data_IF_468644123363
#
_entry.id   IF_468644123363
#
_cell.length_a   1.000
_cell.length_b   1.000
_cell.length_c   1.000
_cell.angle_alpha   90.00
_cell.angle_beta   90.00
_cell.angle_gamma   90.00
#
_symmetry.space_group_name_H-M   'P 1'
#
loop_
_entity.id
_entity.type
_entity.pdbx_description
1 polymer ?
#
# COMPACT_ATOMS: atom_id res chain seq x y z
N UNK A 1 -6.87 -5.69 9.97
CA UNK A 1 -6.09 -7.02 10.03
C UNK A 1 -7.07 -8.05 10.94
N UNK A 2 -7.47 -7.25 11.93
CA UNK A 2 -7.99 -8.50 13.02
C UNK A 2 -9.34 -9.01 13.20
N UNK A 3 -10.23 -9.92 12.81
CA UNK A 3 -11.28 -10.53 13.06
C UNK A 3 -11.69 -9.61 14.48
N UNK A 4 -12.86 -8.75 14.92
CA UNK A 4 -13.20 -8.63 16.22
C UNK A 4 -14.54 -8.42 15.96
N UNK A 5 -15.15 -9.28 17.18
CA UNK A 5 -17.14 -9.32 17.11
C UNK A 5 -17.86 -8.10 17.35
N UNK A 6 -17.01 -7.76 18.68
CA UNK A 6 -17.90 -6.24 19.18
C UNK A 6 -16.48 -5.00 18.77
N UNK A 7 -17.22 -3.81 18.36
CA UNK A 7 -16.47 -3.16 18.01
C UNK A 7 -16.79 -1.71 18.25
N UNK A 8 -17.02 -0.70 19.32
CA UNK A 8 -17.05 0.43 19.35
C UNK A 8 -15.99 1.31 19.55
N UNK A 9 -15.93 2.48 18.57
CA UNK A 9 -15.24 3.41 18.64
C UNK A 9 -16.52 5.08 19.01
N UNK A 10 -15.37 5.58 19.81
CA UNK A 10 -16.36 6.83 19.67
C UNK A 10 -14.39 8.22 19.19
N UNK A 11 -14.43 9.05 18.34
CA UNK A 11 -13.72 10.28 18.12
C UNK A 11 -14.06 11.53 18.22
N UNK A 12 -13.24 12.48 18.81
CA UNK A 12 -13.93 13.45 19.11
C UNK A 12 -13.32 14.65 18.66
N UNK A 13 -13.10 15.90 17.32
CA UNK A 13 -12.30 16.47 16.70
C UNK A 13 -12.61 17.47 17.62
N UNK A 14 -11.55 18.32 17.82
CA UNK A 14 -11.20 19.42 18.70
C UNK A 14 -10.69 20.51 18.14
N UNK A 15 -11.04 22.01 17.90
CA UNK A 15 -9.88 23.24 17.69
C UNK A 15 -8.94 22.98 18.61
N UNK A 16 -8.22 23.45 18.78
CA UNK A 16 -6.77 23.87 19.20
C UNK A 16 -6.00 25.07 18.31
N UNK A 17 -5.24 25.62 19.82
CA UNK A 17 -4.57 26.52 19.51
C UNK A 17 -2.95 26.44 18.68
N UNK A 18 -2.69 24.81 18.35
CA UNK A 18 -1.87 23.68 17.32
C UNK A 18 -1.92 23.97 15.91
N UNK A 19 -1.19 24.35 15.08
CA UNK A 19 -1.33 23.90 13.78
C UNK A 19 -2.67 22.73 13.47
N UNK A 20 -3.53 22.67 11.94
CA UNK A 20 -4.52 21.54 12.21
C UNK A 20 -3.76 20.57 11.66
N UNK A 21 -4.09 19.78 12.01
CA UNK A 21 -4.06 18.50 11.97
C UNK A 21 -4.70 17.79 10.11
N UNK A 22 -4.12 17.14 9.30
CA UNK A 22 -4.93 17.42 7.67
C UNK A 22 -4.01 14.94 7.83
N UNK A 23 -4.96 15.30 6.87
CA UNK A 23 -4.04 13.91 5.65
C UNK A 23 -2.80 14.01 5.58
N UNK A 24 -1.81 13.00 6.29
CA UNK A 24 -0.37 12.44 5.84
C UNK A 24 -0.88 10.80 5.45
N UNK A 25 -0.08 10.48 4.77
CA UNK A 25 0.53 9.21 3.84
C UNK A 25 0.29 8.03 5.14
N UNK A 26 -0.69 7.58 4.80
CA UNK A 26 -1.39 6.56 5.65
C UNK A 26 -2.27 6.69 6.13
N UNK A 27 -2.99 7.83 6.05
CA UNK A 27 -4.13 8.27 6.28
C UNK A 27 -4.71 7.94 7.98
N UNK A 28 -4.01 8.10 8.93
CA UNK A 28 -4.52 7.96 10.40
C UNK A 28 -3.94 6.08 10.61
N UNK A 29 -3.62 5.67 9.62
CA UNK A 29 -3.30 4.03 9.80
C UNK A 29 -1.81 3.68 11.05
N UNK A 30 -1.38 4.26 10.46
CA UNK A 30 -0.10 4.52 11.19
C UNK A 30 0.00 4.51 12.57
N UNK A 31 -0.84 6.11 12.97
CA UNK A 31 -1.35 6.32 14.59
C UNK A 31 -2.37 5.30 14.94
N UNK A 32 -3.25 4.80 14.52
CA UNK A 32 -4.05 3.47 14.60
C UNK A 32 -3.04 2.01 15.21
N UNK A 33 -2.26 1.84 13.89
CA UNK A 33 -1.66 0.68 14.32
C UNK A 33 -1.04 0.66 15.33
N UNK A 34 -0.28 1.63 15.74
CA UNK A 34 0.23 1.98 17.44
C UNK A 34 0.23 1.42 18.35
N UNK A 35 -1.24 2.05 18.38
CA UNK A 35 -2.34 2.03 19.57
C UNK A 35 -2.88 0.72 19.78
N UNK A 36 -3.19 -0.57 18.36
CA UNK A 36 -3.78 -1.28 18.93
C UNK A 36 -2.65 -2.40 18.72
N UNK A 37 -1.46 -2.10 18.15
CA UNK A 37 -0.61 -3.27 18.58
C UNK A 37 0.25 -3.37 19.23
N UNK A 38 0.86 -2.05 19.97
CA UNK A 38 0.83 -2.22 21.23
C UNK A 38 -0.06 -2.84 22.39
N UNK A 39 -1.35 -2.63 21.88
CA UNK A 39 -2.52 -2.77 22.94
C UNK A 39 -2.75 -4.92 22.89
N UNK A 40 -2.07 -5.27 21.80
CA UNK A 40 -1.79 -6.34 21.47
C UNK A 40 -0.86 -6.91 22.01
N UNK A 41 0.15 -6.36 22.48
CA UNK A 41 1.04 -6.97 23.14
C UNK A 41 1.04 -6.92 24.13
N UNK A 42 0.45 -6.04 25.21
CA UNK A 42 0.13 -6.23 26.35
C UNK A 42 -0.94 -7.08 26.76
N UNK A 43 -2.10 -6.80 25.72
CA UNK A 43 -3.08 -8.63 25.83
C UNK A 43 -2.25 -9.69 26.25
N UNK A 44 -1.39 -9.85 25.25
CA UNK A 44 -0.44 -11.13 24.93
C UNK A 44 0.12 -11.75 26.08
N UNK A 45 0.81 -10.60 26.76
CA UNK A 45 1.72 -11.21 27.51
C UNK A 45 0.53 -10.92 28.75
N UNK A 46 -0.28 -10.43 29.15
CA UNK A 46 -1.45 -10.57 30.38
C UNK A 46 -2.40 -12.43 30.35
N UNK A 47 -1.97 -12.75 29.18
CA UNK A 47 -2.48 -14.03 29.13
C UNK A 47 -1.53 -15.43 28.84
N UNK A 48 -0.21 -14.43 28.85
CA UNK A 48 1.14 -15.61 28.89
C UNK A 48 0.90 -16.33 27.29
N UNK A 49 0.56 -15.16 26.35
CA UNK A 49 0.47 -15.89 25.03
C UNK A 49 1.83 -15.09 24.35
N UNK A 50 2.64 -16.33 23.55
CA UNK A 50 3.05 -15.26 22.28
C UNK A 50 2.61 -14.40 21.35
N UNK A 51 2.95 -13.46 21.46
CA UNK A 51 2.84 -12.19 20.55
C UNK A 51 2.47 -12.34 19.23
N UNK A 52 3.45 -13.14 18.54
CA UNK A 52 2.93 -13.57 17.10
C UNK A 52 1.77 -14.78 17.38
N UNK A 53 1.81 -15.90 17.87
CA UNK A 53 0.26 -16.52 18.17
C UNK A 53 -0.76 -16.07 18.61
N UNK A 54 -0.65 -14.77 19.41
CA UNK A 54 -1.71 -13.91 19.38
C UNK A 54 -2.58 -13.17 18.29
N UNK A 55 -1.23 -12.60 17.50
CA UNK A 55 -1.94 -12.30 16.40
C UNK A 55 -2.39 -13.02 15.21
N UNK A 56 -2.12 -14.30 15.04
CA UNK A 56 -2.57 -15.15 14.24
C UNK A 56 -3.43 -15.89 14.52
N UNK A 57 -3.90 -16.16 16.33
CA UNK A 57 -5.32 -16.71 16.46
C UNK A 57 -6.57 -15.68 15.94
N UNK A 58 -6.65 -14.12 16.13
CA UNK A 58 -7.06 -13.35 15.99
C UNK A 58 -6.80 -12.93 14.06
N UNK A 59 -6.46 -13.09 13.76
CA UNK A 59 -6.02 -12.66 12.46
C UNK A 59 -7.56 -13.06 11.19
N UNK A 60 -7.87 -11.98 10.81
CA UNK A 60 -8.78 -12.29 9.99
C UNK A 60 -8.61 -13.16 9.04
N UNK A 61 -9.47 -13.88 8.16
CA UNK A 61 -9.27 -14.35 6.80
C UNK A 61 -10.46 -14.54 5.96
N UNK A 62 -10.68 -14.71 4.94
CA UNK A 62 -11.22 -14.86 3.57
C UNK A 62 -13.03 -15.08 4.22
N UNK A 63 -13.84 -14.13 4.25
CA UNK A 63 -15.27 -14.88 4.48
C UNK A 63 -15.63 -13.95 6.09
N UNK A 64 -14.66 -13.76 6.32
CA UNK A 64 -14.84 -12.93 7.61
C UNK A 64 -15.35 -11.60 7.20
N UNK A 65 -16.50 -10.72 8.35
CA UNK A 65 -16.40 -9.57 8.47
C UNK A 65 -15.28 -8.28 9.32
N UNK A 66 -15.12 -7.66 8.00
CA UNK A 66 -14.25 -6.66 9.01
C UNK A 66 -15.53 -5.96 10.28
N UNK A 67 -14.60 -4.68 11.28
CA UNK A 67 -15.27 -3.88 12.19
C UNK A 67 -16.18 -2.74 11.45
N UNK A 68 -15.97 -2.99 10.16
CA UNK A 68 -16.61 -1.99 9.53
C UNK A 68 -18.08 -2.58 8.40
N UNK A 69 -18.18 -3.81 8.30
CA UNK A 69 -18.68 -5.29 7.82
C UNK A 69 -18.44 -5.69 6.74
N UNK A 70 -17.50 -4.89 6.08
CA UNK A 70 -17.09 -5.12 4.85
C UNK A 70 -16.50 -6.43 4.73
N UNK A 71 -16.65 -7.41 3.92
CA UNK A 71 -16.59 -9.14 3.77
C UNK A 71 -15.83 -9.38 2.73
N UNK A 72 -14.75 -9.91 2.35
CA UNK A 72 -13.37 -10.14 1.41
C UNK A 72 -13.90 -11.80 1.28
N UNK A 73 -14.01 -11.74 0.22
CA UNK A 73 -14.28 -13.30 -0.38
C UNK A 73 -12.94 -14.06 -0.65
N UNK A 74 -11.97 -13.49 -1.28
CA UNK A 74 -10.42 -13.70 -1.39
C UNK A 74 -9.61 -12.53 -1.19
N UNK A 75 -8.17 -12.77 -1.31
CA UNK A 75 -7.09 -11.35 -0.31
C UNK A 75 -6.83 -11.64 0.60
N UNK A 76 -7.32 -12.11 1.60
CA UNK A 76 -6.83 -11.80 2.98
C UNK A 76 -5.96 -12.50 3.51
N UNK A 77 -4.69 -12.09 2.89
CA UNK A 77 -2.71 -13.02 3.78
C UNK A 77 -2.63 -12.77 4.50
N UNK A 78 -2.79 -11.89 5.90
CA UNK A 78 -2.64 -11.28 7.20
C UNK A 78 -2.10 -12.67 7.91
N UNK A 79 -2.97 -13.74 7.86
CA UNK A 79 -2.62 -15.15 8.42
C UNK A 79 -1.26 -15.82 7.97
N UNK A 80 -1.26 -15.59 6.51
CA UNK A 80 -0.04 -16.17 5.75
C UNK A 80 1.36 -15.36 5.97
N UNK A 81 1.31 -14.31 6.30
CA UNK A 81 2.22 -13.04 6.47
C UNK A 81 2.87 -13.61 7.89
N UNK A 82 1.77 -13.80 8.93
CA UNK A 82 2.26 -14.07 10.03
C UNK A 82 2.98 -15.36 10.26
N UNK A 83 2.29 -16.46 8.92
CA UNK A 83 3.34 -18.11 8.96
C UNK A 83 4.23 -17.75 8.58
N UNK A 84 4.89 -16.98 7.78
CA UNK A 84 5.79 -17.04 7.41
C UNK A 84 7.03 -16.64 8.01
N UNK A 85 6.53 -15.52 9.26
CA UNK A 85 7.05 -14.72 10.13
C UNK A 85 7.51 -15.45 11.27
N UNK A 86 6.85 -17.03 11.49
CA UNK A 86 6.84 -18.17 12.89
C UNK A 86 8.54 -18.31 12.99
N UNK A 87 9.50 -18.56 11.81
CA UNK A 87 10.44 -19.27 12.19
C UNK A 87 11.69 -17.81 12.05
N UNK A 88 11.78 -16.72 11.82
CA UNK A 88 12.71 -15.76 12.18
C UNK A 88 11.73 -15.09 13.13
N UNK A 89 10.99 -15.03 13.67
CA UNK A 89 10.35 -14.80 15.22
C UNK A 89 11.25 -15.21 16.34
N UNK A 90 10.91 -16.87 16.36
CA UNK A 90 11.61 -17.75 17.34
C UNK A 90 13.06 -17.47 17.38
N UNK A 91 13.39 -17.04 16.06
CA UNK A 91 15.04 -17.26 15.94
C UNK A 91 15.83 -15.60 16.55
N UNK A 92 14.51 -14.62 16.35
CA UNK A 92 15.26 -13.65 16.96
C UNK A 92 14.67 -13.34 18.27
N UNK A 93 13.85 -13.56 19.09
CA UNK A 93 13.43 -14.18 20.62
C UNK A 93 15.14 -14.66 21.26
N UNK A 94 15.27 -15.71 20.32
CA UNK A 94 16.48 -16.65 20.61
C UNK A 94 17.85 -15.68 21.00
N UNK A 95 18.22 -14.94 20.14
CA UNK A 95 18.94 -14.34 19.64
C UNK A 95 19.18 -13.16 20.91
N UNK A 96 17.45 -12.56 21.00
CA UNK A 96 17.82 -11.13 22.03
C UNK A 96 17.70 -11.63 23.47
N UNK A 97 17.42 -12.88 24.15
CA UNK A 97 17.49 -13.51 24.71
C UNK A 97 18.98 -13.85 25.38
N UNK A 98 19.92 -14.74 24.23
CA UNK A 98 21.09 -14.51 24.51
C UNK A 98 21.98 -13.50 24.59
N UNK A 99 21.74 -12.57 23.68
CA UNK A 99 22.59 -11.13 23.76
C UNK A 99 22.11 -10.33 25.29
N UNK A 100 21.14 -10.15 25.73
CA UNK A 100 20.62 -10.02 27.16
C UNK A 100 21.30 -10.69 28.66
N UNK A 101 21.22 -11.96 28.39
CA UNK A 101 21.87 -12.68 29.66
C UNK A 101 23.30 -12.72 29.18
N UNK A 102 24.11 -12.33 27.99
CA UNK A 102 25.60 -12.02 28.23
C UNK A 102 25.44 -10.50 28.63
N UNK A 103 24.99 -9.72 28.19
CA UNK A 103 25.03 -8.05 28.94
C UNK A 103 25.03 -8.23 29.58
N UNK A 104 24.10 -8.93 31.23
CA UNK A 104 23.91 -8.98 32.15
C UNK A 104 25.23 -9.32 32.71
N UNK A 105 25.53 -10.32 32.25
CA UNK A 105 26.62 -11.18 32.67
C UNK A 105 27.82 -10.11 32.83
N UNK A 106 28.05 -9.66 31.79
CA UNK A 106 29.10 -8.46 31.42
C UNK A 106 28.91 -7.11 32.46
N UNK A 107 27.69 -6.52 33.07
CA UNK A 107 27.38 -5.29 33.64
C UNK A 107 26.84 -4.21 32.04
N UNK A 108 26.64 -4.88 31.34
CA UNK A 108 26.18 -4.16 30.20
C UNK A 108 24.94 -3.40 30.11
N UNK A 109 25.09 -1.86 29.93
CA UNK A 109 23.27 -1.24 30.32
C UNK A 109 22.45 -1.60 28.65
N UNK A 110 23.06 -2.48 27.90
CA UNK A 110 22.31 -2.67 26.47
C UNK A 110 21.38 -3.64 26.88
N UNK A 111 20.01 -3.37 26.60
CA UNK A 111 19.25 -4.37 26.12
C UNK A 111 18.81 -5.15 24.00
N UNK A 112 18.81 -6.15 24.21
CA UNK A 112 18.27 -6.52 22.98
C UNK A 112 16.83 -6.72 22.93
N UNK A 113 15.51 -6.34 22.38
CA UNK A 113 14.28 -6.61 22.55
C UNK A 113 14.10 -6.91 20.67
N UNK A 114 12.35 -7.81 20.71
CA UNK A 114 12.11 -7.95 19.45
C UNK A 114 10.53 -7.75 19.27
N UNK A 115 9.84 -6.93 18.59
CA UNK A 115 8.39 -6.88 18.11
C UNK A 115 8.29 -6.84 16.98
N UNK A 116 6.60 -6.99 17.01
CA UNK A 116 5.69 -7.61 15.84
C UNK A 116 5.08 -6.96 15.93
N UNK A 117 4.18 -6.58 14.70
CA UNK A 117 3.47 -5.60 14.45
C UNK A 117 2.59 -5.60 12.92
N UNK A 118 1.58 -5.79 12.56
CA UNK A 118 0.98 -5.34 11.31
C UNK A 118 -0.18 -4.28 11.23
N UNK A 119 -0.33 -4.27 9.95
CA UNK A 119 -0.85 -2.91 9.72
C UNK A 119 -1.94 -3.83 8.40
N UNK A 120 -3.08 -2.83 8.08
CA UNK A 120 -3.90 -3.01 6.91
C UNK A 120 -4.16 -1.49 5.77
N UNK A 121 -3.91 -1.69 4.98
CA UNK A 121 -4.41 -0.58 4.62
C UNK A 121 -4.64 -0.88 2.72
N UNK A 122 -6.10 -0.45 2.42
CA UNK A 122 -7.07 -0.43 1.02
C UNK A 122 -5.94 0.16 0.08
N UNK A 123 -6.22 -0.56 -0.77
CA UNK A 123 -5.24 0.17 -2.20
C UNK A 123 -6.95 0.83 -2.83
N UNK A 124 -6.89 2.15 -3.42
CA UNK A 124 -8.10 2.65 -3.80
C UNK A 124 -8.91 2.99 -2.92
N UNK A 125 -9.94 3.84 -3.36
CA UNK A 125 -11.14 4.03 -2.63
C UNK A 125 -11.94 2.88 -3.10
N UNK A 126 -12.41 1.70 -1.61
CA UNK A 126 -13.23 0.73 -1.59
C UNK A 126 -14.29 0.67 -2.05
N UNK A 127 -15.01 2.40 -1.23
CA UNK A 127 -16.59 2.63 -1.62
C UNK A 127 -16.61 3.61 -2.46
N UNK A 128 -16.05 4.35 -2.93
CA UNK A 128 -16.42 5.16 -4.24
C UNK A 128 -15.60 4.89 -5.59
N UNK A 129 -16.45 5.34 -6.42
CA UNK A 129 -15.91 5.14 -7.49
C UNK A 129 -14.08 5.27 -8.16
N UNK A 130 -13.43 4.97 -9.05
CA UNK A 130 -12.14 5.23 -8.83
C UNK A 130 -11.81 5.71 -10.83
N UNK A 131 -12.05 6.39 -11.14
CA UNK A 131 -11.62 6.69 -12.63
C UNK A 131 -10.58 7.02 -12.83
N UNK A 132 -10.10 6.72 -13.84
CA UNK A 132 -8.76 6.92 -14.28
C UNK A 132 -8.91 7.44 -16.14
N UNK A 133 -8.33 8.43 -16.44
CA UNK A 133 -7.93 8.56 -17.64
C UNK A 133 -6.45 8.35 -18.40
N UNK A 134 -6.35 8.36 -19.64
CA UNK A 134 -4.86 8.06 -20.02
C UNK A 134 -4.72 8.64 -21.22
N UNK A 135 -4.56 9.29 -21.89
CA UNK A 135 -4.23 9.23 -22.95
C UNK A 135 -2.69 9.51 -23.57
N UNK A 136 -2.70 8.12 -24.89
CA UNK A 136 -1.38 8.24 -25.65
C UNK A 136 -1.51 8.67 -27.02
N UNK A 137 -0.52 9.02 -27.88
CA UNK A 137 -0.12 8.91 -29.26
C UNK A 137 1.09 9.30 -29.77
N UNK A 138 1.08 9.42 -31.15
CA UNK A 138 2.41 9.11 -31.50
C UNK A 138 2.60 10.60 -32.34
N UNK A 139 3.17 11.98 -32.64
CA UNK A 139 3.19 12.74 -32.86
C UNK A 139 3.64 12.94 -34.60
N UNK A 140 3.35 13.44 -35.15
CA UNK A 140 3.60 13.67 -36.95
C UNK A 140 5.19 13.86 -37.19
N UNK A 141 6.04 13.96 -36.29
CA UNK A 141 7.49 13.42 -36.00
C UNK A 141 7.76 12.45 -35.13
N UNK A 142 6.66 11.47 -35.13
CA UNK A 142 6.94 10.09 -34.57
C UNK A 142 7.23 10.19 -33.21
N UNK A 143 7.20 11.27 -32.61
CA UNK A 143 7.60 10.88 -30.70
C UNK A 143 6.34 9.74 -30.40
N UNK A 144 6.71 9.25 -29.57
CA UNK A 144 5.67 8.94 -28.44
C UNK A 144 5.18 9.64 -27.42
N UNK A 145 4.32 10.20 -27.30
CA UNK A 145 3.49 10.84 -26.47
C UNK A 145 2.61 10.32 -25.25
N UNK A 146 2.84 10.32 -23.66
CA UNK A 146 1.99 9.76 -23.00
C UNK A 146 1.21 11.22 -21.82
N UNK A 147 -0.05 11.54 -21.92
CA UNK A 147 -0.65 12.58 -21.27
C UNK A 147 -1.11 11.58 -20.01
N UNK A 148 -0.39 11.85 -18.87
CA UNK A 148 -1.42 11.14 -17.40
C UNK A 148 -1.19 12.67 -16.56
N UNK A 149 -2.65 12.96 -16.19
CA UNK A 149 -2.91 13.48 -14.74
C UNK A 149 -2.55 13.16 -13.56
N UNK A 150 -2.15 12.27 -13.51
CA UNK A 150 -1.74 11.54 -12.01
C UNK A 150 -0.44 12.56 -11.56
N UNK A 151 -0.68 13.31 -10.70
CA UNK A 151 -0.09 13.97 -9.34
C UNK A 151 1.23 12.33 -8.98
N UNK A 152 2.56 13.03 -9.28
CA UNK A 152 3.67 12.74 -8.39
C UNK A 152 4.04 13.80 -7.22
N UNK A 153 3.74 13.15 -5.91
CA UNK A 153 3.76 13.90 -5.28
C UNK A 153 5.36 13.33 -4.03
N UNK A 154 6.60 12.60 -4.79
CA UNK A 154 7.53 12.47 -4.21
C UNK A 154 7.09 10.21 -4.36
N UNK A 155 6.29 10.02 -4.45
CA UNK A 155 5.89 8.97 -4.52
C UNK A 155 6.74 7.75 -5.60
N UNK A 156 6.73 8.38 -7.04
CA UNK A 156 7.32 7.81 -7.91
C UNK A 156 6.33 7.24 -9.02
N UNK A 157 5.10 7.69 -8.72
CA UNK A 157 4.37 7.98 -9.95
C UNK A 157 4.34 7.79 -11.80
N UNK A 158 4.92 9.22 -11.82
CA UNK A 158 5.38 9.74 -13.47
C UNK A 158 6.43 8.37 -13.68
N UNK A 159 7.42 7.82 -12.90
CA UNK A 159 8.00 6.89 -13.50
C UNK A 159 7.56 5.37 -13.35
N UNK A 160 7.14 4.78 -12.51
CA UNK A 160 6.09 4.32 -12.69
C UNK A 160 4.93 3.47 -13.55
N UNK A 161 4.14 5.02 -14.07
CA UNK A 161 3.07 4.95 -15.58
C UNK A 161 3.86 5.20 -16.36
N UNK A 162 4.95 5.10 -16.18
CA UNK A 162 5.70 5.60 -17.58
C UNK A 162 6.21 4.15 -18.01
N UNK A 163 6.57 3.44 -16.86
CA UNK A 163 7.32 2.05 -16.98
C UNK A 163 6.08 1.49 -17.52
N UNK A 164 5.20 0.97 -16.38
CA UNK A 164 3.85 0.66 -17.12
C UNK A 164 3.14 0.62 -18.87
N UNK A 165 3.46 2.08 -19.03
CA UNK A 165 3.51 2.49 -20.71
C UNK A 165 4.03 1.96 -21.23
N UNK A 166 5.16 1.86 -21.39
CA UNK A 166 6.31 1.39 -22.07
C UNK A 166 6.36 -0.17 -22.22
N UNK A 167 6.51 -0.73 -21.30
CA UNK A 167 6.23 -1.96 -20.97
C UNK A 167 4.96 -2.90 -22.28
N UNK A 168 3.84 -2.14 -21.49
CA UNK A 168 2.41 -2.45 -22.36
C UNK A 168 2.72 -2.14 -24.13
N UNK A 169 3.85 -1.20 -24.63
CA UNK A 169 4.11 -1.02 -25.69
C UNK A 169 5.14 -2.00 -26.61
N UNK A 170 5.90 -2.26 -25.69
CA UNK A 170 6.70 -2.79 -25.83
C UNK A 170 8.33 -1.99 -26.75
N UNK A 171 8.05 -0.73 -26.48
CA UNK A 171 9.68 -0.01 -26.07
C UNK A 171 10.03 0.65 -25.05
N UNK A 172 11.35 1.12 -25.23
CA UNK A 172 12.10 1.73 -23.89
C UNK A 172 11.43 2.91 -23.10
N UNK A 173 11.43 2.88 -22.41
CA UNK A 173 10.61 3.84 -21.24
C UNK A 173 11.48 5.06 -21.56
N UNK A 174 12.91 5.15 -22.31
CA UNK A 174 13.78 6.41 -22.78
C UNK A 174 13.01 6.97 -24.06
N UNK A 175 12.28 6.06 -24.74
CA UNK A 175 11.19 6.73 -25.95
C UNK A 175 9.89 7.51 -25.29
N UNK A 176 9.32 7.12 -24.89
CA UNK A 176 8.28 7.81 -24.22
C UNK A 176 8.91 9.27 -23.40
N UNK A 177 7.96 10.54 -24.26
CA UNK A 177 7.73 11.86 -23.82
C UNK A 177 6.72 11.66 -22.95
N UNK A 178 6.63 12.00 -21.28
CA UNK A 178 5.91 12.61 -20.55
C UNK A 178 5.22 13.80 -20.97
N UNK A 179 3.80 13.77 -20.36
CA UNK A 179 3.61 15.47 -20.43
C UNK A 179 2.57 15.13 -19.26
N UNK A 180 2.65 15.52 -17.84
CA UNK A 180 2.21 15.67 -16.66
C UNK A 180 2.03 17.20 -16.30
N UNK A 181 1.41 17.26 -15.05
CA UNK A 181 1.00 18.47 -14.18
C UNK A 181 0.44 19.33 -14.95
N UNK A 182 0.08 19.52 -15.40
CA UNK A 182 -0.73 20.59 -16.60
C UNK A 182 -2.35 20.02 -17.04
N UNK A 183 -3.25 21.10 -16.59
CA UNK A 183 -4.38 20.68 -16.35
C UNK A 183 -5.27 20.81 -17.74
N UNK A 184 -4.48 21.77 -18.88
CA UNK A 184 -5.15 21.74 -20.15
C UNK A 184 -4.65 21.05 -21.05
N UNK A 185 -3.50 19.82 -20.59
CA UNK A 185 -3.04 19.56 -21.50
C UNK A 185 -2.99 17.48 -21.33
N UNK A 186 -3.29 17.33 -19.98
CA UNK A 186 -3.70 16.50 -19.66
C UNK A 186 -5.03 15.47 -19.04
N UNK A 187 -5.59 14.46 -19.13
CA UNK A 187 -6.76 14.44 -18.88
C UNK A 187 -6.55 13.77 -17.39
N UNK A 188 -7.67 13.88 -16.64
CA UNK A 188 -8.32 13.58 -15.40
C UNK A 188 -7.97 12.02 -15.01
N UNK A 189 -6.65 11.79 -14.05
CA UNK A 189 -6.55 10.41 -13.71
C UNK A 189 -7.50 10.78 -12.02
N UNK A 190 -7.79 11.19 -12.07
CA UNK A 190 -8.31 11.47 -10.52
C UNK A 190 -6.74 11.95 -9.18
N UNK A 191 -7.71 11.64 -8.16
CA UNK A 191 -6.60 12.27 -6.64
C UNK A 191 -5.52 11.75 -6.65
N UNK A 192 -4.67 11.58 -5.99
CA UNK A 192 -2.97 11.01 -5.58
C UNK A 192 -3.59 10.99 -4.38
N UNK A 193 -4.66 9.90 -3.54
CA UNK A 193 -4.04 9.55 -2.57
C UNK A 193 -5.12 7.69 -2.85
N UNK A 194 -5.02 7.53 -1.08
CA UNK A 194 -5.52 5.91 -1.32
C UNK A 194 -4.85 4.56 -1.51
N UNK A 195 -3.27 4.89 -2.15
CA UNK A 195 -2.67 4.16 -2.78
C UNK A 195 -3.15 3.87 -4.22
N UNK A 196 -3.65 4.45 -4.59
CA UNK A 196 -4.59 4.05 -6.25
C UNK A 196 -3.57 4.41 -7.18
N UNK A 197 -2.94 5.39 -7.15
CA UNK A 197 -2.14 5.79 -8.66
C UNK A 197 -1.30 4.40 -9.65
N UNK A 198 -0.66 3.96 -8.89
CA UNK A 198 0.54 2.53 -9.52
C UNK A 198 -1.14 1.54 -10.06
N UNK A 199 -1.81 1.17 -8.84
CA UNK A 199 -2.85 0.12 -9.66
C UNK A 199 -4.26 0.96 -10.91
N UNK A 200 -4.57 1.62 -10.01
CA UNK A 200 -5.56 2.56 -11.08
C UNK A 200 -5.38 3.21 -12.44
N UNK A 201 -4.18 3.99 -12.01
CA UNK A 201 -3.97 5.12 -13.16
C UNK A 201 -2.67 3.88 -14.36
N UNK A 202 -2.15 3.31 -13.26
CA UNK A 202 -0.93 1.86 -14.51
C UNK A 202 -2.54 1.15 -15.30
N UNK A 203 -3.56 1.15 -14.87
CA UNK A 203 -4.00 0.29 -15.38
C UNK A 203 -5.12 0.69 -16.73
N UNK A 204 -5.10 2.06 -16.47
CA UNK A 204 -5.71 3.29 -17.56
C UNK A 204 -4.22 3.49 -18.48
N UNK A 205 -3.28 3.16 -18.40
CA UNK A 205 -2.07 3.20 -19.00
C UNK A 205 -1.81 2.18 -19.96
N UNK A 206 -1.70 0.92 -19.55
CA UNK A 206 -2.16 -0.45 -20.04
C UNK A 206 -2.62 -0.32 -21.01
N UNK A 207 -4.06 0.07 -20.34
CA UNK A 207 -5.32 0.21 -21.66
C UNK A 207 -4.82 1.37 -22.51
N UNK A 208 -4.47 2.51 -22.57
CA UNK A 208 -4.39 3.13 -23.84
C UNK A 208 -3.29 2.82 -24.36
N UNK A 209 -1.91 2.16 -23.93
CA UNK A 209 -1.33 1.60 -24.84
C UNK A 209 -1.64 0.19 -25.82
N UNK A 210 -2.20 -0.68 -25.37
CA UNK A 210 -2.93 -1.40 -25.99
C UNK A 210 -3.67 -1.03 -26.83
N UNK A 211 -4.70 -0.08 -26.74
CA UNK A 211 -5.47 0.44 -27.73
C UNK A 211 -4.42 0.97 -28.93
N UNK A 212 -3.57 1.77 -28.50
CA UNK A 212 -2.73 2.03 -29.34
C UNK A 212 -2.28 1.41 -30.47
N UNK A 213 -1.17 0.83 -29.62
CA UNK A 213 -0.67 -1.24 -30.47
C UNK A 213 -1.70 -1.04 -31.01
N UNK A 214 -2.60 -1.46 -31.07
CA UNK A 214 -3.79 -2.13 -31.90
C UNK A 214 -4.23 -1.51 -33.33
N UNK A 215 -4.11 0.32 -33.13
CA UNK A 215 -4.22 1.00 -33.82
C UNK A 215 -3.21 0.89 -35.16
N UNK A 216 -1.80 0.80 -34.26
CA UNK A 216 -0.59 0.85 -34.94
C UNK A 216 -0.33 -0.19 -35.84
N UNK A 217 -1.09 -1.33 -35.61
CA UNK A 217 -0.62 -2.93 -36.13
C UNK A 217 -1.94 -2.94 -37.24
N UNK A 218 -3.25 -2.06 -37.09
CA UNK A 218 -4.18 -2.26 -38.14
C UNK A 218 -3.80 -1.50 -39.46
N UNK A 219 -3.19 -0.15 -39.32
CA UNK A 219 -2.94 1.00 -39.79
C UNK A 219 -1.34 0.51 -40.67
N UNK A 220 -0.08 -0.22 -40.15
CA UNK A 220 0.76 -0.91 -40.58
C UNK A 220 0.48 -1.76 -41.51
N UNK A 221 -0.23 -2.86 -41.76
CA UNK A 221 -0.61 -4.08 -42.47
C UNK A 221 0.22 -5.03 -41.89
N UNK A 222 0.50 -5.21 -40.61
CA UNK A 222 1.28 -5.81 -39.93
C UNK A 222 0.69 -6.64 -39.16
N UNK A 223 0.55 -8.10 -38.85
CA UNK A 223 -0.14 -9.13 -38.35
C UNK A 223 0.84 -9.45 -37.27
#
# INVERSE_FOLDING_TARGET
PYKTDHYRATSVAVHTNAPPAGAFRGFGVPQSAIAQECAYDLLADEIGMDRLAFRRRNALRNGMPTVTGQVFKNGVGIDDCFAALEQPWKNALSKAAKFNDEAIANGSPWRSGVGIASCWYGCGNTSLPNPSTMRMGITREGEIVLHQGAMDIGQGSNTVITQIAADALGVSVHDLTLVDCDTDLTPDCGKTSASRQTFVSGKAALLSEQALREMLLRHGNVD
#
